data_IF_859475636200
#
_entry.id   IF_859475636200
#
_cell.length_a   1.000
_cell.length_b   1.000
_cell.length_c   1.000
_cell.angle_alpha   90.00
_cell.angle_beta   90.00
_cell.angle_gamma   90.00
#
_symmetry.space_group_name_H-M   'P 1'
#
loop_
_entity.id
_entity.type
_entity.pdbx_description
1 polymer ?
#
# COMPACT_ATOMS: atom_id res chain seq x y z
N UNK A 1 18.98 27.68 -1.03
CA UNK A 1 17.79 27.45 -0.19
C UNK A 1 17.52 26.20 0.39
N UNK A 2 17.89 25.23 -1.04
CA UNK A 2 17.82 24.16 -0.51
C UNK A 2 18.84 23.28 0.47
N UNK A 3 20.25 23.66 0.04
CA UNK A 3 21.81 23.71 0.80
C UNK A 3 21.53 24.02 2.30
N UNK A 4 20.78 25.02 2.66
CA UNK A 4 20.84 25.65 3.82
C UNK A 4 19.86 24.96 4.52
N UNK A 5 18.88 24.35 4.38
CA UNK A 5 18.21 23.24 4.74
C UNK A 5 19.07 21.66 4.95
N UNK A 6 19.71 21.40 4.14
CA UNK A 6 20.05 20.24 4.04
C UNK A 6 21.71 20.35 4.84
N UNK A 7 21.95 21.44 5.32
CA UNK A 7 23.20 21.26 6.08
C UNK A 7 22.99 21.56 7.68
N UNK A 8 21.47 22.14 7.76
CA UNK A 8 20.89 22.10 9.03
C UNK A 8 20.93 20.81 9.68
N UNK A 9 19.63 19.94 8.85
CA UNK A 9 19.56 18.81 8.94
C UNK A 9 20.29 18.03 9.53
N UNK A 10 21.92 18.02 8.58
CA UNK A 10 23.15 17.12 8.89
C UNK A 10 23.65 16.52 10.57
N UNK A 11 23.31 17.94 11.25
CA UNK A 11 23.86 17.59 12.48
C UNK A 11 22.67 16.83 13.22
N UNK A 12 21.40 16.98 13.11
CA UNK A 12 20.52 15.61 13.51
C UNK A 12 20.46 14.34 13.16
N UNK A 13 21.55 14.21 12.74
CA UNK A 13 21.23 12.47 11.55
C UNK A 13 23.03 11.76 12.35
N UNK A 14 22.54 10.75 13.32
CA UNK A 14 23.46 10.36 14.41
C UNK A 14 23.70 8.90 13.59
N UNK A 15 22.95 8.64 12.78
CA UNK A 15 23.34 7.19 11.90
C UNK A 15 23.83 7.12 10.89
N UNK A 16 24.62 6.36 10.74
CA UNK A 16 25.39 6.13 9.38
C UNK A 16 24.72 6.36 8.01
N UNK A 17 24.62 6.54 7.15
CA UNK A 17 24.07 6.44 5.62
C UNK A 17 23.41 5.21 5.71
N UNK A 18 21.90 4.79 5.46
CA UNK A 18 20.94 3.36 5.63
C UNK A 18 21.37 3.63 4.29
N UNK A 19 21.94 1.79 3.47
CA UNK A 19 22.04 1.69 2.12
C UNK A 19 20.62 1.66 1.95
N UNK A 20 20.43 2.65 0.79
CA UNK A 20 18.54 2.56 0.35
C UNK A 20 18.70 1.77 -0.14
N UNK A 21 17.55 0.42 -0.07
CA UNK A 21 17.21 -0.44 -1.27
C UNK A 21 17.12 -0.35 -2.78
N UNK A 22 18.19 -0.84 -3.47
CA UNK A 22 17.92 -0.89 -5.26
C UNK A 22 16.90 -0.27 -5.38
N UNK A 23 16.20 0.15 -6.24
CA UNK A 23 15.12 0.44 -6.65
C UNK A 23 15.21 -0.76 -8.26
N UNK A 24 15.19 -1.75 -7.36
CA UNK A 24 14.90 -3.15 -8.69
C UNK A 24 12.97 -3.22 -8.81
N UNK A 25 12.75 -3.12 -10.17
CA UNK A 25 11.38 -2.97 -10.57
C UNK A 25 10.91 -4.74 -10.19
N UNK A 26 10.07 -5.41 -9.41
CA UNK A 26 9.56 -6.27 -9.10
C UNK A 26 9.56 -6.89 -10.50
N UNK A 27 9.13 -6.66 -11.98
CA UNK A 27 9.36 -6.99 -13.49
C UNK A 27 10.54 -7.57 -13.60
N UNK A 28 10.81 -8.56 -14.58
CA UNK A 28 12.03 -9.01 -14.77
C UNK A 28 12.16 -8.12 -16.46
N UNK A 29 11.25 -8.24 -17.09
CA UNK A 29 10.74 -7.20 -18.39
C UNK A 29 10.37 -6.41 -18.64
N UNK A 30 10.10 -5.57 -19.90
CA UNK A 30 9.06 -4.75 -20.41
C UNK A 30 7.95 -5.51 -20.61
N UNK A 31 7.73 -6.53 -20.96
CA UNK A 31 6.60 -7.73 -21.19
C UNK A 31 5.83 -7.87 -20.35
N UNK A 32 6.97 -8.47 -19.15
CA UNK A 32 5.98 -8.81 -17.89
C UNK A 32 5.25 -7.75 -17.36
N UNK A 33 5.75 -6.75 -17.05
CA UNK A 33 4.99 -5.52 -16.77
C UNK A 33 4.04 -4.68 -17.39
N UNK A 34 3.94 -5.18 -18.77
CA UNK A 34 2.93 -4.94 -20.14
C UNK A 34 1.53 -5.93 -19.37
N UNK A 35 1.79 -7.21 -19.41
CA UNK A 35 1.33 -8.33 -18.75
C UNK A 35 0.46 -8.00 -17.66
N UNK A 36 1.28 -7.74 -16.66
CA UNK A 36 0.63 -7.42 -15.34
C UNK A 36 0.07 -5.98 -15.29
N UNK A 37 -0.30 -5.17 -16.21
CA UNK A 37 -1.05 -3.96 -16.28
C UNK A 37 -2.47 -4.62 -17.00
N UNK A 38 -1.95 -4.69 -18.72
CA UNK A 38 -3.03 -5.29 -19.14
C UNK A 38 -4.07 -6.28 -17.91
N UNK A 39 -3.29 -7.22 -17.27
CA UNK A 39 -4.60 -8.21 -16.47
C UNK A 39 -5.41 -7.36 -15.17
N UNK A 40 -4.62 -6.20 -14.57
CA UNK A 40 -5.36 -5.93 -13.62
C UNK A 40 -6.44 -4.50 -13.75
N UNK A 41 -5.91 -3.92 -15.61
CA UNK A 41 -7.21 -3.18 -16.07
C UNK A 41 -8.46 -4.28 -16.30
N UNK A 42 -8.15 -5.33 -16.64
CA UNK A 42 -9.27 -6.74 -17.22
C UNK A 42 -9.63 -7.02 -15.04
N UNK A 43 -9.02 -7.14 -13.96
CA UNK A 43 -9.29 -7.70 -13.35
C UNK A 43 -10.07 -6.30 -12.34
N UNK A 44 -10.07 -5.18 -12.79
CA UNK A 44 -10.56 -3.76 -12.68
C UNK A 44 -11.86 -3.78 -12.97
N UNK A 45 -11.94 -4.23 -14.28
CA UNK A 45 -13.15 -3.91 -15.37
C UNK A 45 -14.18 -4.52 -14.87
N UNK A 46 -14.05 -5.96 -14.23
CA UNK A 46 -14.78 -7.11 -13.76
C UNK A 46 -15.19 -7.48 -12.44
N UNK A 47 -15.04 -5.88 -11.57
CA UNK A 47 -14.94 -4.97 -10.34
C UNK A 47 -14.61 -6.73 -9.04
N UNK A 48 -13.29 -7.52 -9.34
CA UNK A 48 -13.11 -8.57 -8.71
C UNK A 48 -13.09 -8.07 -7.66
N UNK A 49 -13.20 -8.26 -6.38
CA UNK A 49 -12.95 -8.40 -5.13
C UNK A 49 -12.01 -9.72 -4.28
N UNK A 50 -10.81 -8.99 -4.52
CA UNK A 50 -10.00 -10.08 -3.81
C UNK A 50 -10.23 -10.73 -2.33
N UNK A 51 -10.00 -11.84 -2.12
CA UNK A 51 -10.49 -12.41 -0.71
C UNK A 51 -9.33 -12.54 -0.15
N UNK A 52 -9.61 -12.37 2.01
CA UNK A 52 -8.44 -12.26 2.67
C UNK A 52 -8.06 -11.06 2.97
N UNK A 53 -8.69 -10.00 2.37
CA UNK A 53 -8.42 -8.71 1.90
C UNK A 53 -8.85 -7.62 3.42
N UNK A 54 -10.02 -8.11 4.02
CA UNK A 54 -10.93 -7.01 4.64
C UNK A 54 -11.87 -6.15 3.68
N UNK A 55 -12.11 -6.92 2.68
CA UNK A 55 -12.71 -6.17 1.50
C UNK A 55 -14.15 -6.46 1.58
N UNK A 56 -14.42 -7.77 2.03
CA UNK A 56 -15.86 -8.43 1.80
C UNK A 56 -16.54 -8.41 3.44
N UNK A 57 -17.96 -7.76 3.37
CA UNK A 57 -19.07 -7.97 4.40
C UNK A 57 -18.68 -8.73 5.47
N UNK A 58 -18.28 -9.86 4.99
CA UNK A 58 -18.18 -11.00 5.48
C UNK A 58 -16.59 -10.95 6.78
N UNK A 59 -15.65 -10.50 5.86
CA UNK A 59 -14.30 -10.04 7.05
C UNK A 59 -14.72 -9.26 8.09
N UNK A 60 -15.91 -8.00 7.87
CA UNK A 60 -16.23 -6.48 8.52
C UNK A 60 -16.35 -7.46 9.88
N UNK A 61 -16.03 -6.70 11.06
CA UNK A 61 -16.56 -6.28 12.72
C UNK A 61 -17.84 -5.51 12.20
N UNK A 62 -19.27 -6.26 12.08
CA UNK A 62 -20.26 -5.49 12.25
C UNK A 62 -20.49 -4.80 11.07
N UNK A 63 -20.60 -5.60 10.06
CA UNK A 63 -21.37 -6.03 8.70
C UNK A 63 -21.19 -4.07 7.73
N UNK A 64 -19.67 -3.76 8.64
CA UNK A 64 -19.99 -2.28 7.44
C UNK A 64 -18.14 -1.90 7.77
N UNK A 65 -17.92 -1.45 6.49
CA UNK A 65 -16.30 -1.27 6.25
C UNK A 65 -15.97 0.21 7.48
N UNK A 66 -15.17 -0.39 7.87
CA UNK A 66 -13.95 0.66 8.70
C UNK A 66 -14.24 2.10 8.06
N UNK A 67 -15.16 3.14 8.82
CA UNK A 67 -14.82 4.42 8.33
C UNK A 67 -13.91 5.56 9.30
N UNK A 68 -13.76 4.75 10.25
CA UNK A 68 -12.50 5.42 11.40
C UNK A 68 -11.58 4.86 12.00
N UNK A 69 -10.03 5.45 11.76
CA UNK A 69 -8.99 4.61 12.02
C UNK A 69 -8.43 5.38 13.57
N UNK A 70 -8.18 4.65 14.43
CA UNK A 70 -7.89 4.93 15.60
C UNK A 70 -6.35 4.67 15.76
N UNK A 71 -5.54 5.76 15.97
CA UNK A 71 -3.88 6.53 15.47
C UNK A 71 -3.45 6.68 17.31
N UNK A 72 -3.05 5.42 17.62
CA UNK A 72 -2.34 5.48 19.19
C UNK A 72 -1.09 7.25 18.72
N UNK A 73 -1.50 8.03 19.82
CA UNK A 73 -0.50 9.32 19.79
C UNK A 73 0.14 9.79 21.02
N UNK A 74 0.96 10.79 21.42
CA UNK A 74 2.28 10.62 22.80
C UNK A 74 2.59 9.24 23.19
N UNK A 75 2.98 9.80 24.79
CA UNK A 75 4.14 9.24 24.77
C UNK A 75 3.17 8.22 25.54
N UNK A 76 3.74 6.54 24.75
CA UNK A 76 2.94 5.58 25.11
C UNK A 76 1.51 5.04 24.14
N UNK A 77 1.33 5.93 23.63
CA UNK A 77 -0.25 5.74 23.30
C UNK A 77 -1.01 6.70 24.40
N UNK A 78 -0.63 7.36 24.70
CA UNK A 78 -1.52 7.45 25.93
C UNK A 78 -3.24 8.64 25.52
N UNK A 79 -3.12 8.60 24.22
CA UNK A 79 -4.32 9.54 23.43
C UNK A 79 -4.14 8.84 22.44
N UNK A 80 -5.61 9.08 21.77
CA UNK A 80 -6.37 8.17 20.36
C UNK A 80 -6.30 9.64 19.21
N UNK A 81 -6.13 9.34 18.42
CA UNK A 81 -6.67 10.43 16.97
C UNK A 81 -7.10 9.66 16.36
N UNK A 82 -8.63 10.26 16.33
CA UNK A 82 -9.42 9.22 15.41
C UNK A 82 -9.31 9.94 13.81
N UNK A 83 -8.86 9.06 12.78
CA UNK A 83 -9.19 9.73 11.41
C UNK A 83 -10.03 8.99 10.74
N UNK A 84 -10.99 10.07 10.43
CA UNK A 84 -11.80 10.06 8.97
C UNK A 84 -11.50 9.04 7.87
N UNK A 85 -11.69 7.92 7.84
CA UNK A 85 -11.45 7.12 6.43
C UNK A 85 -13.00 7.25 5.64
N UNK A 86 -12.50 8.17 4.89
CA UNK A 86 -13.83 8.48 3.98
C UNK A 86 -14.30 7.48 3.08
N UNK A 87 -15.45 7.02 2.86
CA UNK A 87 -15.61 5.38 2.99
C UNK A 87 -14.89 5.07 1.44
N UNK A 88 -16.33 6.21 0.44
CA UNK A 88 -15.39 5.82 -1.23
C UNK A 88 -14.41 5.94 -1.35
N UNK A 89 -13.60 6.90 -0.96
CA UNK A 89 -12.24 6.90 -1.29
C UNK A 89 -11.31 5.96 -0.90
N UNK A 90 -11.44 5.07 0.47
CA UNK A 90 -10.63 4.55 0.94
C UNK A 90 -10.81 3.11 0.48
N UNK A 91 -12.14 2.71 0.58
CA UNK A 91 -12.57 1.14 0.15
C UNK A 91 -12.04 1.49 -1.68
N UNK A 92 -12.25 2.33 -2.53
CA UNK A 92 -12.13 2.10 -3.42
C UNK A 92 -10.19 2.13 -3.87
N UNK A 93 -9.84 2.48 -2.73
CA UNK A 93 -8.10 2.65 -3.12
C UNK A 93 -7.66 0.96 -2.41
N UNK A 94 -8.35 0.94 -1.34
CA UNK A 94 -8.13 -0.47 -0.81
C UNK A 94 -8.16 -1.58 -1.73
N UNK A 95 -9.32 -1.68 -2.33
CA UNK A 95 -9.55 -2.52 -3.28
C UNK A 95 -8.75 -2.47 -4.80
N UNK A 96 -8.14 -1.43 -5.09
CA UNK A 96 -7.27 -1.45 -5.86
C UNK A 96 -6.20 -2.23 -5.58
N UNK A 97 -5.90 -1.61 -4.72
CA UNK A 97 -4.52 -1.96 -3.99
C UNK A 97 -4.52 -3.79 -4.08
N UNK A 98 -5.11 -4.08 -3.07
CA UNK A 98 -5.56 -5.55 -3.17
C UNK A 98 -5.66 -6.60 -4.33
N UNK A 99 -6.50 -5.44 -5.68
CA UNK A 99 -6.18 -6.52 -6.98
C UNK A 99 -4.78 -6.21 -7.83
N UNK A 100 -3.90 -5.10 -7.54
CA UNK A 100 -2.78 -5.26 -8.24
C UNK A 100 -1.79 -5.93 -7.21
N UNK A 101 -1.91 -6.43 -6.00
CA UNK A 101 -1.11 -7.72 -5.14
C UNK A 101 -1.59 -8.70 -5.34
N UNK A 102 -3.25 -9.22 -5.76
CA UNK A 102 -3.34 -10.51 -6.02
C UNK A 102 -2.85 -10.52 -7.62
N UNK A 103 -3.02 -9.64 -8.59
CA UNK A 103 -2.41 -9.89 -10.02
C UNK A 103 -0.49 -10.01 -9.85
N UNK A 104 -0.21 -9.32 -9.03
CA UNK A 104 1.70 -9.38 -9.03
C UNK A 104 2.12 -10.32 -8.37
N UNK A 105 0.96 -10.97 -7.43
CA UNK A 105 1.59 -12.22 -6.68
C UNK A 105 1.35 -13.59 -7.73
N UNK A 106 0.52 -13.17 -8.13
CA UNK A 106 0.16 -14.58 -9.69
C UNK A 106 1.49 -14.63 -10.62
N UNK A 107 2.10 -13.06 -10.74
CA UNK A 107 2.97 -13.01 -11.81
C UNK A 107 4.40 -13.34 -11.47
N UNK A 108 4.22 -13.17 -9.66
CA UNK A 108 6.02 -13.77 -9.35
C UNK A 108 5.65 -14.91 -8.89
N UNK A 109 4.51 -15.45 -8.77
CA UNK A 109 4.82 -17.28 -8.31
C UNK A 109 5.27 -17.67 -9.84
N UNK A 110 4.54 -17.49 -10.74
CA UNK A 110 4.47 -18.31 -12.06
C UNK A 110 5.51 -17.60 -12.89
N UNK A 111 6.46 -16.87 -12.12
CA UNK A 111 7.96 -16.49 -12.57
C UNK A 111 9.03 -17.57 -11.88
N UNK A 112 8.70 -18.53 -11.36
CA UNK A 112 9.82 -19.62 -10.67
C UNK A 112 9.39 -20.57 -11.14
N UNK A 113 8.97 -21.55 -12.38
CA UNK A 113 8.72 -22.58 -13.71
C UNK A 113 9.87 -22.10 -14.77
#
# INVERSE_FOLDING_TARGET
MVQAINDQQRHHIHHNTISVPLQISPFVNDKTHWQFSATLIEVIAEDITPCDCRLAGNEWEGDEYPIFEAIPVGRRGSKELHVSLAKPSWFNRARLWCQALLVLSYFLVAGQE
#
